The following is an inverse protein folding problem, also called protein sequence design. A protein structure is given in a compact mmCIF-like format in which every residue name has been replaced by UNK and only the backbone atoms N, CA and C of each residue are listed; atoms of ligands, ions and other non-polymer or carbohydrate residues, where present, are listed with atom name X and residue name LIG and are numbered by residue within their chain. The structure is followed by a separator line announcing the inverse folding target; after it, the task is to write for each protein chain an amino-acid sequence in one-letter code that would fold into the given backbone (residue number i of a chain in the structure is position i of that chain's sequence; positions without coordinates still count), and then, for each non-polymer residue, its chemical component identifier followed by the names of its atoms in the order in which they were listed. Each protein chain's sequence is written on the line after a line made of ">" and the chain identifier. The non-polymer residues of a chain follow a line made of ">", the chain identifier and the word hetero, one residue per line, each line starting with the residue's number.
data_IF_117374306584
#
_entry.id   IF_117374306584
#
_cell.length_a   1.000
_cell.length_b   1.000
_cell.length_c   1.000
_cell.angle_alpha   90.00
_cell.angle_beta   90.00
_cell.angle_gamma   90.00
#
_symmetry.space_group_name_H-M   'P 1'
#
loop_
_entity.id
_entity.type
_entity.pdbx_description
1 polymer ?
#
# COMPACT_ATOMS: atom_id res chain seq x y z
N UNK A 1 0.90 8.42 -34.69
CA UNK A 1 0.66 8.13 -33.63
C UNK A 1 0.75 6.22 -34.32
N UNK A 2 1.76 5.83 -33.96
CA UNK A 2 1.37 4.00 -34.02
C UNK A 2 0.01 3.30 -33.56
N UNK A 3 -0.57 2.85 -34.77
CA UNK A 3 -1.64 2.04 -33.80
C UNK A 3 -0.66 1.05 -32.75
N UNK A 4 -0.98 0.13 -31.37
CA UNK A 4 -1.00 -0.74 -30.54
C UNK A 4 -0.80 -1.92 -31.35
N UNK A 5 0.18 -2.60 -31.03
CA UNK A 5 0.26 -3.78 -31.27
C UNK A 5 -0.72 -4.80 -30.81
N UNK A 6 -1.23 -5.89 -31.03
CA UNK A 6 -2.38 -6.92 -30.56
C UNK A 6 -2.35 -7.19 -29.74
N UNK A 7 -1.09 -7.27 -28.93
CA UNK A 7 -0.86 -7.63 -27.34
C UNK A 7 -0.07 -6.94 -26.58
N UNK A 8 -0.04 -5.03 -26.76
CA UNK A 8 -0.07 -4.21 -25.92
C UNK A 8 -0.84 -4.46 -25.08
N UNK A 9 -0.73 -3.55 -23.80
CA UNK A 9 -1.22 -3.48 -23.00
C UNK A 9 -1.38 -1.35 -22.84
N UNK A 10 -2.21 -0.95 -22.30
CA UNK A 10 -1.65 0.69 -21.81
C UNK A 10 -0.32 0.55 -21.20
N UNK A 11 0.35 1.84 -21.22
CA UNK A 11 1.68 2.03 -20.26
C UNK A 11 1.24 1.67 -19.04
N UNK A 12 1.67 1.12 -18.29
CA UNK A 12 1.84 0.83 -16.64
C UNK A 12 0.55 -0.21 -16.59
N UNK A 13 0.12 -1.01 -17.23
CA UNK A 13 -0.85 -1.90 -17.17
C UNK A 13 0.08 -3.52 -17.12
N UNK A 14 -0.83 -4.33 -16.02
CA UNK A 14 -0.08 -5.40 -16.31
C UNK A 14 -1.03 -6.92 -16.01
N UNK A 15 -0.76 -7.59 -16.40
CA UNK A 15 -1.41 -8.79 -16.52
C UNK A 15 -1.13 -9.51 -15.04
N UNK A 16 -1.86 -10.12 -14.29
CA UNK A 16 -1.89 -11.12 -13.52
C UNK A 16 -1.38 -12.51 -13.87
N UNK A 17 -0.26 -13.30 -13.60
CA UNK A 17 -0.79 -14.42 -14.29
C UNK A 17 -0.97 -15.52 -13.01
N UNK A 18 -1.45 -16.65 -12.96
CA UNK A 18 -1.65 -17.60 -12.00
C UNK A 18 -1.12 -18.08 -10.90
N UNK A 19 -0.17 -17.76 -10.94
CA UNK A 19 1.23 -18.36 -9.78
C UNK A 19 1.30 -16.79 -9.14
N UNK A 20 1.37 -15.89 -9.58
CA UNK A 20 1.36 -14.63 -9.01
C UNK A 20 0.07 -14.41 -7.96
N UNK A 21 -0.88 -14.25 -9.14
CA UNK A 21 -2.48 -14.10 -8.40
C UNK A 21 -2.42 -15.26 -6.93
N UNK A 22 -2.16 -16.63 -7.07
CA UNK A 22 -2.52 -17.38 -5.74
C UNK A 22 -1.28 -16.69 -4.82
N UNK A 23 -0.19 -16.25 -4.89
CA UNK A 23 0.62 -15.34 -3.91
C UNK A 23 -0.08 -14.08 -2.99
N UNK A 24 -0.66 -13.64 -4.11
CA UNK A 24 -0.78 -12.65 -4.28
C UNK A 24 -2.56 -12.09 -3.26
N UNK A 25 -2.49 -13.38 -3.42
CA UNK A 25 -4.36 -13.90 -2.99
C UNK A 25 -4.06 -14.42 -0.97
N UNK A 26 -3.54 -15.13 -1.39
CA UNK A 26 -3.20 -15.67 0.29
C UNK A 26 -2.06 -14.46 0.97
N UNK A 27 -1.36 -13.42 0.35
CA UNK A 27 -0.77 -12.50 1.34
C UNK A 27 -1.80 -11.68 1.48
N UNK A 28 -3.39 -11.09 0.87
CA UNK A 28 -3.87 -10.10 0.91
C UNK A 28 -5.09 -10.99 2.24
N UNK A 29 -5.41 -12.50 1.97
CA UNK A 29 -6.62 -12.91 2.79
C UNK A 29 -5.77 -13.02 3.91
N UNK A 30 -4.15 -13.29 4.26
CA UNK A 30 -3.83 -12.86 6.00
C UNK A 30 -3.85 -11.83 6.37
N UNK A 31 -3.54 -10.83 5.63
CA UNK A 31 -3.45 -9.32 6.05
C UNK A 31 -5.10 -8.99 6.34
N UNK A 32 -6.16 -8.99 5.38
CA UNK A 32 -7.58 -9.30 6.06
C UNK A 32 -8.10 -9.59 7.08
N UNK A 33 -7.84 -10.69 7.66
CA UNK A 33 -7.93 -11.85 8.60
C UNK A 33 -7.33 -10.63 10.09
N UNK A 34 -5.78 -10.11 9.93
CA UNK A 34 -5.19 -9.73 10.79
C UNK A 34 -6.18 -7.97 10.99
N UNK A 35 -6.11 -7.87 9.85
CA UNK A 35 -6.84 -6.19 10.19
C UNK A 35 -7.99 -6.25 10.97
N UNK A 36 -9.01 -7.70 10.31
CA UNK A 36 -10.29 -7.89 10.78
C UNK A 36 -10.18 -8.04 12.59
N UNK A 37 -9.40 -8.36 12.63
CA UNK A 37 -9.17 -8.71 13.95
C UNK A 37 -9.23 -7.31 15.09
N UNK A 38 -8.38 -6.62 14.28
CA UNK A 38 -8.41 -5.36 14.75
C UNK A 38 -9.68 -4.59 15.10
N UNK A 39 -10.83 -4.94 14.79
CA UNK A 39 -12.23 -4.21 15.03
C UNK A 39 -12.27 -3.31 13.34
N UNK A 40 -11.24 -3.35 12.26
CA UNK A 40 -11.86 -2.55 11.34
C UNK A 40 -12.60 -3.13 9.90
N UNK A 41 -13.81 -2.45 10.04
CA UNK A 41 -15.06 -3.00 8.86
C UNK A 41 -14.87 -2.60 7.91
N UNK A 42 -14.43 -3.52 6.77
CA UNK A 42 -14.11 -3.59 5.07
C UNK A 42 -14.97 -2.87 4.48
N UNK A 43 -14.54 -1.73 3.92
CA UNK A 43 -15.85 -1.02 2.80
C UNK A 43 -15.09 -0.80 1.37
N UNK A 44 -15.92 -0.86 0.49
CA UNK A 44 -15.61 -1.06 -0.98
C UNK A 44 -16.30 1.07 -1.20
N UNK A 45 -15.87 1.18 -2.37
CA UNK A 45 -15.96 2.68 -2.93
C UNK A 45 -15.91 2.48 -4.36
N UNK A 46 -17.31 3.25 -5.28
CA UNK A 46 -16.67 3.22 -6.88
C UNK A 46 -14.93 3.57 -7.14
N UNK A 47 -14.79 3.06 -8.35
CA UNK A 47 -13.47 3.08 -8.95
C UNK A 47 -13.36 4.84 -9.37
N UNK A 48 -14.44 5.04 -10.14
CA UNK A 48 -14.81 6.53 -10.45
C UNK A 48 -15.82 7.30 -9.64
N UNK A 49 -14.73 8.49 -9.42
CA UNK A 49 -15.17 9.40 -9.01
C UNK A 49 -15.36 10.71 -9.64
N UNK A 50 -16.02 11.42 -9.16
CA UNK A 50 -16.12 13.33 -9.63
C UNK A 50 -14.86 13.61 -9.18
N UNK A 51 -13.81 14.42 -10.42
CA UNK A 51 -12.89 15.44 -10.23
C UNK A 51 -12.75 16.22 -9.06
N UNK A 52 -14.44 17.37 -9.15
CA UNK A 52 -14.79 18.40 -8.45
C UNK A 52 -14.83 18.05 -7.18
N UNK A 53 -14.97 16.96 -6.51
CA UNK A 53 -14.74 15.98 -5.41
C UNK A 53 -13.70 15.42 -4.63
N UNK A 54 -13.46 14.30 -5.33
CA UNK A 54 -12.56 13.18 -4.80
C UNK A 54 -11.18 13.96 -5.27
N UNK A 55 -11.06 13.72 -6.66
CA UNK A 55 -9.63 14.22 -7.53
C UNK A 55 -9.67 15.81 -6.52
N UNK A 56 -10.15 16.47 -6.79
CA UNK A 56 -9.49 17.87 -5.94
C UNK A 56 -9.34 17.92 -4.17
N UNK A 57 -9.95 16.70 -3.73
CA UNK A 57 -9.50 16.29 -2.11
C UNK A 57 -8.58 15.32 -2.21
N UNK A 58 -7.74 14.48 -3.33
CA UNK A 58 -6.72 13.58 -2.95
C UNK A 58 -5.41 14.37 -3.59
N UNK A 59 -4.36 13.67 -2.57
CA UNK A 59 -3.12 14.29 -2.72
C UNK A 59 -2.20 13.95 -3.82
N UNK A 60 -2.50 13.53 -4.65
CA UNK A 60 -2.19 13.08 -5.37
C UNK A 60 -2.09 14.20 -6.51
N UNK A 61 -1.33 14.53 -7.57
CA UNK A 61 -0.66 15.34 -8.47
C UNK A 61 -1.51 15.11 -9.69
N UNK A 62 -2.00 16.03 -10.01
CA UNK A 62 -3.34 16.51 -11.12
C UNK A 62 -2.75 16.02 -12.42
N UNK A 63 -2.06 15.78 -13.31
CA UNK A 63 -1.00 15.09 -13.95
C UNK A 63 -0.97 13.58 -13.87
N UNK A 64 -1.18 13.11 -13.05
CA UNK A 64 -0.83 11.59 -12.53
C UNK A 64 -2.43 11.18 -12.23
N UNK A 65 -3.29 12.14 -12.76
CA UNK A 65 -4.69 11.59 -12.11
C UNK A 65 -5.33 11.16 -13.85
N UNK A 66 -5.75 9.89 -13.98
CA UNK A 66 -6.79 9.05 -14.84
C UNK A 66 -8.15 10.19 -15.19
N UNK A 67 -8.33 10.85 -16.03
CA UNK A 67 -9.57 11.77 -16.24
C UNK A 67 -10.20 10.89 -17.55
N UNK A 68 -11.47 10.97 -17.06
CA UNK A 68 -12.28 10.44 -17.90
C UNK A 68 -13.64 11.30 -18.09
N UNK A 69 -14.53 11.63 -19.29
CA UNK A 69 -15.81 12.28 -19.60
C UNK A 69 -16.62 11.43 -19.37
N UNK A 70 -17.74 11.82 -18.91
CA UNK A 70 -19.15 11.36 -18.86
C UNK A 70 -19.98 11.47 -20.04
N UNK A 71 -21.03 10.82 -20.19
CA UNK A 71 -21.83 11.25 -21.12
C UNK A 71 -22.66 12.89 -20.74
N UNK A 72 -22.72 13.12 -19.29
CA UNK A 72 -23.51 14.32 -19.45
C UNK A 72 -22.51 15.54 -19.37
N UNK A 73 -20.83 15.53 -19.48
CA UNK A 73 -19.77 16.20 -19.79
C UNK A 73 -18.92 16.56 -18.79
N UNK A 74 -19.53 15.85 -17.61
CA UNK A 74 -18.66 16.15 -16.33
C UNK A 74 -17.46 14.93 -16.76
N UNK A 75 -16.21 15.82 -15.32
CA UNK A 75 -14.92 14.94 -15.34
C UNK A 75 -14.78 14.17 -14.04
N UNK A 76 -14.81 12.85 -14.62
CA UNK A 76 -14.30 11.44 -13.87
C UNK A 76 -12.63 11.29 -13.49
N UNK A 77 -12.35 10.85 -12.68
CA UNK A 77 -11.39 10.16 -11.99
C UNK A 77 -11.32 8.92 -11.87
N UNK A 78 -10.50 8.14 -12.16
CA UNK A 78 -10.12 6.87 -11.81
C UNK A 78 -9.48 6.87 -10.09
N UNK A 79 -10.17 6.32 -8.90
CA UNK A 79 -9.57 6.84 -8.22
C UNK A 79 -8.11 6.56 -7.56
N UNK A 80 -7.08 7.46 -7.28
CA UNK A 80 -5.89 7.35 -7.18
C UNK A 80 -5.25 6.67 -6.18
N UNK A 81 -6.31 7.47 -4.93
CA UNK A 81 -6.22 6.78 -3.67
C UNK A 81 -7.19 5.93 -2.68
N UNK A 82 -7.61 5.84 -1.51
CA UNK A 82 -8.77 5.43 -1.34
C UNK A 82 -9.27 6.46 0.09
N UNK A 83 -8.40 7.39 0.77
CA UNK A 83 -8.59 8.47 1.51
C UNK A 83 -9.37 8.99 1.55
N UNK A 84 -9.61 10.17 0.10
CA UNK A 84 -10.15 10.73 -0.63
C UNK A 84 -12.08 10.06 -0.72
N UNK A 85 -11.81 9.18 -1.43
CA UNK A 85 -12.82 8.35 -0.90
C UNK A 85 -13.87 8.06 -0.20
N UNK A 86 -12.77 7.10 0.87
CA UNK A 86 -13.54 7.07 2.25
C UNK A 86 -13.59 8.50 3.45
N UNK A 87 -13.12 9.32 3.15
CA UNK A 87 -13.56 10.52 3.93
C UNK A 87 -15.31 11.00 3.27
N UNK A 88 -14.75 10.81 1.63
CA UNK A 88 -16.21 11.40 1.19
C UNK A 88 -17.42 10.81 2.01
N UNK A 89 -16.76 9.27 2.04
CA UNK A 89 -17.69 8.43 2.64
C UNK A 89 -18.56 7.94 4.07
N UNK A 90 -17.41 8.61 4.96
CA UNK A 90 -17.66 9.02 6.21
C UNK A 90 -18.15 10.13 6.29
N UNK A 91 -18.47 11.31 5.16
CA UNK A 91 -18.78 12.25 5.52
C UNK A 91 -20.82 12.25 4.56
N UNK A 92 -20.78 11.48 4.09
CA UNK A 92 -22.13 10.85 3.98
C UNK A 92 -22.67 9.71 3.86
N UNK A 93 -22.49 8.62 3.68
CA UNK A 93 -23.50 7.31 3.66
C UNK A 93 -23.08 7.12 5.42
N UNK A 94 -22.01 7.81 6.11
CA UNK A 94 -21.89 7.18 7.34
C UNK A 94 -22.12 8.27 8.34
N UNK A 95 -22.10 9.47 7.97
CA UNK A 95 -22.89 10.82 8.18
C UNK A 95 -23.85 11.12 9.98
N UNK A 96 -24.51 9.55 10.20
CA UNK A 96 -25.28 9.59 11.04
C UNK A 96 -24.27 8.37 12.17
N UNK A 97 -23.51 7.68 11.73
CA UNK A 97 -22.53 7.33 12.63
C UNK A 97 -21.53 8.02 13.40
N UNK A 98 -21.48 7.31 14.85
CA UNK A 98 -20.89 8.11 16.27
C UNK A 98 -19.39 7.83 15.72
N UNK A 99 -18.40 8.90 15.53
CA UNK A 99 -16.89 8.64 15.81
C UNK A 99 -16.28 7.47 17.27
N UNK A 100 -15.57 7.10 16.95
CA UNK A 100 -14.43 7.12 15.47
C UNK A 100 -14.43 5.84 15.19
N UNK A 101 -14.64 5.80 13.81
CA UNK A 101 -14.74 5.33 12.51
C UNK A 101 -13.27 4.54 12.48
N UNK A 102 -13.55 2.90 12.28
CA UNK A 102 -12.33 2.01 12.05
C UNK A 102 -12.86 0.94 10.77
N UNK A 103 -11.88 1.43 9.55
CA UNK A 103 -12.45 1.37 8.03
C UNK A 103 -11.47 0.38 7.16
N UNK A 104 -11.36 -0.64 6.70
CA UNK A 104 -10.27 -1.07 6.08
C UNK A 104 -11.10 -1.26 4.24
N UNK A 105 -9.94 -1.47 3.39
CA UNK A 105 -9.97 -1.05 2.26
C UNK A 105 -9.13 -2.41 1.60
N UNK A 106 -9.64 -2.77 0.37
CA UNK A 106 -8.81 -3.64 -0.22
C UNK A 106 -9.42 -3.46 -1.39
N UNK A 107 -8.38 -2.80 -2.58
CA UNK A 107 -8.66 -2.41 -4.07
C UNK A 107 -7.50 -2.32 -5.16
N UNK A 108 -7.95 -1.55 -6.32
CA UNK A 108 -7.31 -1.32 -7.21
C UNK A 108 -7.35 0.07 -6.86
N UNK A 109 -6.27 0.91 -7.06
CA UNK A 109 -5.72 2.81 -7.40
C UNK A 109 -5.07 3.06 -8.67
N UNK A 110 -5.27 3.67 -9.09
CA UNK A 110 -4.79 4.39 -10.62
C UNK A 110 -3.75 5.41 -10.55
N UNK A 111 -2.57 5.20 -11.49
CA UNK A 111 -1.93 6.72 -10.90
C UNK A 111 -1.10 6.58 -12.60
N UNK A 112 -1.63 7.65 -13.47
CA UNK A 112 -1.05 7.73 -14.59
C UNK A 112 0.71 7.94 -14.63
N UNK A 113 1.47 6.78 -15.07
CA UNK A 113 2.96 7.02 -15.20
C UNK A 113 3.28 7.92 -16.08
N UNK A 114 4.55 8.91 -16.07
CA UNK A 114 5.34 9.52 -17.45
C UNK A 114 5.86 8.50 -17.68
N UNK A 115 6.37 8.64 -19.11
CA UNK A 115 6.83 7.32 -20.04
C UNK A 115 8.04 6.37 -19.42
N UNK A 116 8.88 7.12 -18.58
CA UNK A 116 9.98 6.91 -18.01
C UNK A 116 10.21 6.08 -16.16
N UNK A 117 9.17 5.53 -16.15
CA UNK A 117 9.12 5.10 -14.33
C UNK A 117 9.04 3.49 -14.25
N UNK A 118 8.67 2.94 -15.32
CA UNK A 118 8.36 1.59 -14.93
C UNK A 118 7.37 0.96 -13.71
N UNK A 119 6.82 1.57 -13.09
CA UNK A 119 6.09 1.54 -11.89
C UNK A 119 4.65 1.13 -12.49
N UNK A 120 3.98 0.80 -11.87
CA UNK A 120 2.57 0.17 -12.11
C UNK A 120 1.42 1.43 -12.39
N UNK A 121 0.89 2.13 -13.44
CA UNK A 121 -0.03 2.61 -13.51
C UNK A 121 -1.83 2.31 -12.73
N UNK A 122 -1.64 1.43 -12.71
CA UNK A 122 -2.57 0.21 -11.59
C UNK A 122 -1.82 -0.97 -10.97
N UNK A 123 -2.40 -1.01 -9.45
CA UNK A 123 -1.89 -1.54 -8.19
C UNK A 123 -2.82 -1.56 -7.22
N UNK A 124 -2.49 -2.92 -6.78
CA UNK A 124 -3.81 -3.21 -6.26
C UNK A 124 -3.16 -2.59 -4.20
N UNK A 125 -4.01 -1.89 -3.05
CA UNK A 125 -3.56 -1.12 -2.29
C UNK A 125 -4.44 -1.86 -1.05
N UNK A 126 -3.60 -2.20 0.21
CA UNK A 126 -4.71 -2.50 0.69
C UNK A 126 -4.36 -1.60 2.09
N UNK A 127 -5.81 -1.03 3.06
CA UNK A 127 -5.10 -0.10 3.92
C UNK A 127 -6.47 -0.20 5.20
N UNK A 128 -6.03 0.92 6.18
CA UNK A 128 -7.30 1.37 7.10
C UNK A 128 -7.20 2.60 7.15
N UNK A 129 -8.01 3.22 7.74
CA UNK A 129 -8.88 4.79 8.26
C UNK A 129 -9.34 5.02 9.38
N UNK A 130 -8.60 4.97 10.14
CA UNK A 130 -9.42 5.98 11.67
C UNK A 130 -9.74 7.22 11.57
N UNK A 131 -10.79 7.13 11.53
CA UNK A 131 -11.53 8.67 11.80
C UNK A 131 -11.98 8.57 13.05
N UNK A 132 -12.16 10.20 13.36
CA UNK A 132 -12.64 11.10 14.75
C UNK A 132 -11.90 10.85 15.57
N UNK A 133 -10.33 10.58 15.26
CA UNK A 133 -9.66 10.47 17.08
C UNK A 133 -8.45 11.05 16.73
N UNK A 134 -8.26 11.94 17.83
CA UNK A 134 -6.84 12.99 17.50
C UNK A 134 -5.96 12.62 18.30
N UNK A 135 -5.76 11.48 19.28
CA UNK A 135 -5.22 11.21 20.28
C UNK A 135 -3.66 10.56 19.62
N UNK A 136 -2.67 10.48 20.03
CA UNK A 136 -1.55 9.81 20.16
C UNK A 136 -1.55 8.11 20.22
N UNK A 137 -2.48 7.60 20.82
CA UNK A 137 -3.00 6.44 20.47
C UNK A 137 -3.83 5.88 19.42
N UNK A 138 -4.07 6.63 18.85
CA UNK A 138 -4.93 6.32 17.09
C UNK A 138 -3.49 5.97 16.39
N UNK A 139 -2.19 7.06 16.59
CA UNK A 139 -1.29 7.00 15.68
C UNK A 139 -0.59 5.66 15.75
N UNK A 140 -0.64 5.50 16.72
CA UNK A 140 0.23 4.08 17.43
C UNK A 140 -0.29 2.60 17.22
N UNK A 141 -1.87 2.83 17.28
CA UNK A 141 -2.59 2.17 16.70
C UNK A 141 -2.75 1.61 15.73
N UNK A 142 -2.75 2.70 14.47
CA UNK A 142 -2.48 2.63 13.43
C UNK A 142 -1.36 1.85 12.51
N UNK A 143 -0.30 2.63 13.30
CA UNK A 143 1.60 2.18 13.42
C UNK A 143 1.64 0.41 13.58
N UNK A 144 0.79 0.31 14.68
CA UNK A 144 1.34 -1.37 15.27
C UNK A 144 -0.18 -1.91 14.28
N UNK A 145 -0.80 -1.77 13.91
CA UNK A 145 -1.65 -2.82 12.99
C UNK A 145 -0.80 -2.79 11.66
N UNK A 146 0.12 -1.98 11.10
CA UNK A 146 0.42 -1.92 9.88
C UNK A 146 1.28 -2.79 10.35
N UNK A 147 2.33 -2.89 10.90
CA UNK A 147 3.29 -3.84 11.47
C UNK A 147 2.74 -5.39 11.42
N UNK A 148 2.24 -5.39 11.93
CA UNK A 148 1.56 -6.77 12.41
C UNK A 148 0.67 -7.25 10.96
N UNK A 149 0.24 -6.61 10.25
CA UNK A 149 -0.44 -6.69 8.79
C UNK A 149 0.82 -7.33 7.86
N UNK A 150 1.76 -6.74 7.89
CA UNK A 150 3.41 -6.87 7.18
C UNK A 150 3.79 -8.77 7.81
N UNK A 151 3.46 -8.30 9.28
CA UNK A 151 4.44 -9.91 10.14
C UNK A 151 3.49 -11.03 8.85
N UNK A 152 1.89 -11.04 9.71
CA UNK A 152 0.55 -11.66 8.99
C UNK A 152 1.01 -12.37 7.55
N UNK A 153 1.48 -11.04 6.98
CA UNK A 153 1.44 -11.36 5.20
C UNK A 153 3.09 -12.35 5.48
N UNK A 154 3.91 -12.42 6.25
CA UNK A 154 4.91 -13.33 6.14
C UNK A 154 6.33 -12.47 6.43
N UNK A 155 6.65 -11.43 6.29
CA UNK A 155 7.20 -10.32 5.88
C UNK A 155 8.15 -10.40 6.73
N UNK A 156 9.79 -10.27 7.33
CA UNK A 156 10.47 -10.64 8.36
C UNK A 156 11.18 -9.40 8.96
N UNK A 157 11.84 -9.20 7.24
CA UNK A 157 12.85 -8.15 7.26
C UNK A 157 12.51 -6.74 6.80
N UNK A 158 12.00 -5.69 8.40
CA UNK A 158 11.00 -4.59 7.60
C UNK A 158 11.63 -3.03 8.39
N UNK A 159 11.43 -1.91 8.33
CA UNK A 159 11.42 -0.99 9.09
C UNK A 159 10.67 -0.30 8.50
N UNK A 160 9.81 0.50 9.81
CA UNK A 160 8.85 1.85 9.89
C UNK A 160 9.87 2.90 10.02
N UNK A 161 9.67 3.74 9.29
CA UNK A 161 10.53 4.95 9.47
C UNK A 161 9.42 5.65 9.54
N UNK A 162 9.20 6.42 10.88
CA UNK A 162 8.46 7.56 11.68
C UNK A 162 8.95 9.31 11.87
N UNK A 163 8.19 10.12 11.51
CA UNK A 163 8.44 11.12 11.12
C UNK A 163 6.85 11.96 11.76
N UNK A 164 7.63 13.61 11.63
CA UNK A 164 6.29 14.54 12.21
C UNK A 164 6.77 16.16 11.20
N UNK A 165 5.70 16.09 10.23
CA UNK A 165 5.60 16.73 9.65
C UNK A 165 5.46 18.61 10.15
N UNK A 166 4.51 18.53 11.10
CA UNK A 166 4.57 19.77 11.98
C UNK A 166 6.04 20.02 12.41
N UNK A 167 6.71 19.20 13.10
CA UNK A 167 7.85 19.82 13.32
C UNK A 167 9.00 20.81 12.29
N UNK A 168 9.09 19.41 11.28
CA UNK A 168 9.53 19.65 10.04
C UNK A 168 9.49 21.26 9.68
N UNK A 169 8.14 21.56 9.50
CA UNK A 169 7.50 22.96 8.60
C UNK A 169 7.94 23.60 9.99
N UNK A 170 7.79 23.64 11.40
CA UNK A 170 7.74 24.82 12.52
C UNK A 170 9.29 25.32 12.36
N UNK A 171 10.60 23.82 12.54
CA UNK A 171 11.58 24.39 12.40
C UNK A 171 12.00 25.01 11.05
N UNK A 172 11.95 24.63 10.19
CA UNK A 172 12.45 25.25 8.43
C UNK A 172 11.56 26.30 8.48
N UNK A 173 10.50 26.82 8.86
CA UNK A 173 9.74 28.00 8.68
C UNK A 173 10.64 29.15 9.91
N UNK A 174 10.79 28.58 11.25
CA UNK A 174 11.46 29.34 12.23
C UNK A 174 12.58 29.98 11.60
N UNK A 175 13.70 29.38 11.21
CA UNK A 175 14.93 29.33 10.58
C UNK A 175 14.97 30.83 9.73
N UNK A 176 14.29 30.14 8.37
CA UNK A 176 14.17 31.08 7.04
C UNK A 176 13.01 31.85 7.28
N UNK A 177 11.95 31.99 7.98
CA UNK A 177 11.22 33.45 8.18
C UNK A 177 9.78 33.44 7.12
N UNK A 178 9.95 32.53 6.34
CA UNK A 178 9.09 32.70 5.29
C UNK A 178 8.52 31.35 4.76
N UNK A 179 7.51 31.18 4.09
CA UNK A 179 7.26 30.13 3.77
C UNK A 179 7.76 29.34 2.11
N UNK A 180 8.17 30.82 1.44
CA UNK A 180 8.45 30.36 0.16
C UNK A 180 9.89 29.79 0.26
N UNK A 181 10.92 29.77 0.96
CA UNK A 181 12.46 29.51 1.66
C UNK A 181 11.91 28.03 1.99
N UNK A 182 11.09 27.86 3.44
CA UNK A 182 10.41 27.00 3.57
C UNK A 182 10.17 25.57 2.50
N UNK A 183 9.50 25.98 2.05
CA UNK A 183 8.85 25.46 0.94
C UNK A 183 10.34 24.77 -0.03
N UNK A 184 11.01 25.49 -0.63
CA UNK A 184 12.26 25.48 -1.22
C UNK A 184 12.90 24.35 -0.42
N UNK A 185 13.18 24.36 0.87
CA UNK A 185 13.86 23.28 1.63
C UNK A 185 12.91 21.88 1.94
N UNK A 186 11.80 22.33 1.56
CA UNK A 186 11.23 21.07 1.99
C UNK A 186 11.17 20.07 0.97
N UNK A 187 11.44 20.96 -0.33
CA UNK A 187 11.51 19.97 -2.04
C UNK A 187 12.08 19.13 -1.45
N UNK A 188 13.70 19.58 -1.52
CA UNK A 188 15.07 18.64 -1.31
C UNK A 188 15.14 17.63 -0.54
N UNK A 189 14.17 17.47 1.43
CA UNK A 189 13.80 16.65 1.92
C UNK A 189 12.80 15.60 0.84
N UNK A 190 11.93 16.06 0.28
CA UNK A 190 11.06 15.37 0.08
C UNK A 190 11.49 14.86 -1.23
N UNK A 191 12.76 15.09 -2.18
CA UNK A 191 13.12 14.51 -3.00
C UNK A 191 14.54 13.73 -2.57
N UNK A 192 14.69 13.39 -1.41
CA UNK A 192 15.85 12.61 -0.68
C UNK A 192 17.37 13.68 -1.19
N UNK A 193 17.34 14.24 -1.38
CA UNK A 193 18.06 15.52 -1.83
C UNK A 193 19.28 16.45 -1.15
N UNK A 194 19.64 15.26 0.03
CA UNK A 194 20.52 16.11 1.05
C UNK A 194 21.16 16.46 0.57
N UNK A 195 22.44 16.44 -0.57
CA UNK A 195 23.68 17.48 -0.86
C UNK A 195 22.98 18.65 -1.27
N UNK A 196 21.78 18.54 -1.64
CA UNK A 196 21.13 19.78 -2.43
C UNK A 196 20.97 20.34 -1.07
N UNK A 197 20.17 20.15 -0.61
CA UNK A 197 19.82 20.75 1.10
C UNK A 197 20.71 21.55 1.50
N UNK A 198 21.82 20.52 2.04
CA UNK A 198 23.38 21.26 2.13
C UNK A 198 23.75 22.52 1.64
N UNK A 199 24.02 21.94 0.67
CA UNK A 199 24.25 23.51 -0.24
C UNK A 199 23.43 24.58 -0.29
N UNK A 200 22.03 24.62 -0.32
CA UNK A 200 21.26 25.49 -0.35
C UNK A 200 21.49 26.09 0.51
N UNK A 201 21.66 25.17 2.05
CA UNK A 201 21.55 26.13 3.17
C UNK A 201 22.49 26.75 3.37
N UNK A 202 23.80 26.33 3.13
CA UNK A 202 25.14 27.43 3.19
C UNK A 202 24.83 28.18 1.99
N UNK A 203 24.38 28.43 1.15
CA UNK A 203 23.94 29.91 0.09
C UNK A 203 23.52 30.69 1.07
N UNK A 204 22.30 30.59 2.08
CA UNK A 204 21.58 31.38 3.13
C UNK A 204 22.57 31.86 3.43
N UNK A 205 22.11 33.41 3.68
CA UNK A 205 22.86 33.96 4.54
C UNK A 205 22.16 34.25 6.03
N UNK A 206 22.69 32.81 7.01
CA UNK A 206 22.14 32.41 8.02
C UNK A 206 23.11 32.62 9.17
N UNK A 207 22.85 32.60 10.50
CA UNK A 207 23.40 32.47 11.43
C UNK A 207 24.03 31.37 11.41
N UNK A 208 25.48 31.07 12.28
CA UNK A 208 25.90 29.48 12.07
C UNK A 208 25.16 28.90 13.39
N UNK A 209 24.75 29.79 14.25
CA UNK A 209 23.60 28.62 14.74
C UNK A 209 22.04 27.91 14.13
N UNK A 210 21.34 28.98 13.24
CA UNK A 210 20.28 28.84 12.63
C UNK A 210 20.84 27.60 11.21
N UNK A 211 21.95 27.88 10.13
CA UNK A 211 22.45 26.69 9.82
C UNK A 211 22.93 25.63 10.46
N UNK A 212 23.34 25.66 11.97
CA UNK A 212 23.71 24.29 12.53
C UNK A 212 22.52 23.46 12.81
N UNK A 213 21.53 24.19 12.94
CA UNK A 213 19.71 23.61 13.36
C UNK A 213 19.61 22.97 12.22
N UNK A 214 19.66 23.79 10.86
CA UNK A 214 19.14 22.96 9.64
C UNK A 214 19.93 21.78 9.52
N UNK A 215 21.38 22.00 9.46
CA UNK A 215 22.09 20.78 9.13
C UNK A 215 22.25 19.61 10.13
N UNK A 216 21.94 20.37 11.29
CA UNK A 216 21.18 19.26 12.84
C UNK A 216 19.83 18.03 11.54
N UNK A 217 19.44 19.02 11.29
CA UNK A 217 18.19 18.08 11.21
C UNK A 217 18.27 17.10 10.21
N UNK A 218 18.81 17.00 9.47
CA UNK A 218 19.54 15.64 8.22
C UNK A 218 20.08 14.81 8.99
N UNK A 219 20.87 14.82 10.44
CA UNK A 219 20.95 13.94 11.17
C UNK A 219 20.29 13.00 12.42
N UNK A 220 18.78 13.60 12.18
CA UNK A 220 17.86 13.24 13.60
C UNK A 220 16.99 11.95 12.59
N UNK A 221 18.18 10.83 12.47
CA UNK A 221 17.59 8.99 12.26
C UNK A 221 17.72 8.64 13.00
N UNK A 222 16.78 7.53 14.09
CA UNK A 222 17.35 6.47 15.23
C UNK A 222 16.39 6.05 15.71
N UNK A 223 16.65 5.73 17.52
CA UNK A 223 15.74 5.21 18.14
C UNK A 223 15.30 6.69 18.86
N UNK A 224 14.55 6.24 20.02
CA UNK A 224 14.45 7.46 20.78
C UNK A 224 15.19 8.38 21.57
N UNK A 225 16.25 8.19 21.40
CA UNK A 225 17.51 9.30 21.53
C UNK A 225 17.24 10.48 21.02
N UNK A 226 16.72 10.11 19.78
CA UNK A 226 16.83 11.30 18.21
C UNK A 226 15.44 12.60 18.59
N UNK A 227 14.93 12.09 20.11
CA UNK A 227 13.76 13.00 20.96
C UNK A 227 14.25 13.89 21.27
N UNK A 228 15.44 13.61 21.99
CA UNK A 228 15.99 14.79 22.60
C UNK A 228 17.34 15.53 21.97
N UNK A 229 17.59 14.80 21.19
CA UNK A 229 18.30 15.90 19.94
C UNK A 229 18.00 16.45 19.26
N UNK A 230 16.30 16.18 18.63
CA UNK A 230 15.68 16.86 17.66
C UNK A 230 15.03 18.41 19.07
N UNK A 231 15.37 18.02 20.57
CA UNK A 231 14.13 19.29 21.16
C UNK A 231 15.48 20.43 21.37
N UNK A 232 17.24 20.12 21.19
CA UNK A 232 17.70 21.10 21.09
C UNK A 232 18.03 22.10 20.04
N UNK A 233 17.14 21.42 18.76
CA UNK A 233 16.98 22.32 17.49
C UNK A 233 16.00 23.04 17.13
N UNK A 234 14.75 23.28 18.28
CA UNK A 234 13.99 23.78 17.86
C UNK A 234 13.51 24.93 19.45
N UNK A 235 13.22 25.93 18.87
CA UNK A 235 13.00 27.06 20.11
C UNK A 235 11.20 28.17 19.91
N UNK A 236 10.40 26.99 19.12
CA UNK A 236 9.15 27.68 18.97
C UNK A 236 8.20 26.51 19.50
N UNK A 237 7.09 26.61 19.88
CA UNK A 237 5.99 26.03 20.52
C UNK A 237 5.36 24.97 19.81
N UNK A 238 5.43 25.26 18.06
CA UNK A 238 4.37 24.46 17.09
C UNK A 238 5.40 23.38 17.37
N UNK A 239 6.81 23.19 17.12
CA UNK A 239 8.00 22.17 17.18
C UNK A 239 8.14 21.78 18.49
N UNK A 240 8.26 22.12 19.66
CA UNK A 240 7.73 21.91 20.67
C UNK A 240 6.26 21.00 20.91
N UNK A 241 5.26 21.11 20.23
CA UNK A 241 4.09 20.06 20.37
C UNK A 241 4.02 19.06 19.57
N UNK A 242 4.90 19.02 18.82
CA UNK A 242 4.99 18.50 17.53
C UNK A 242 5.99 17.31 18.08
N UNK A 243 6.97 17.68 18.65
CA UNK A 243 7.91 16.76 19.96
C UNK A 243 7.05 15.92 20.56
N UNK A 244 6.58 16.99 21.52
CA UNK A 244 5.29 15.41 22.70
C UNK A 244 4.54 14.48 22.29
N UNK A 245 3.77 15.16 21.25
CA UNK A 245 3.16 14.16 20.49
C UNK A 245 4.06 13.29 19.81
N UNK A 246 5.01 13.64 19.56
CA UNK A 246 6.23 11.73 18.68
C UNK A 246 6.71 11.34 20.52
N UNK A 247 6.38 11.74 21.49
CA UNK A 247 6.65 11.36 22.55
C UNK A 247 5.50 10.45 23.25
N UNK A 248 5.06 10.58 23.28
CA UNK A 248 3.41 10.29 23.82
C UNK A 248 3.20 8.70 22.44
N UNK A 249 3.54 9.02 21.55
CA UNK A 249 3.28 8.23 20.57
C UNK A 249 4.32 6.87 20.47
N UNK A 250 5.53 7.48 20.63
CA UNK A 250 6.80 6.45 21.50
C UNK A 250 6.17 5.57 22.30
N UNK A 251 5.99 6.01 23.51
CA UNK A 251 4.90 5.22 24.62
C UNK A 251 3.95 4.43 24.42
N UNK A 252 3.46 4.89 23.24
CA UNK A 252 1.83 3.72 23.20
C UNK A 252 2.62 2.42 22.02
N UNK A 253 3.65 3.31 21.28
CA UNK A 253 4.56 1.85 20.87
C UNK A 253 5.18 1.39 21.29
N UNK A 254 6.11 1.64 22.55
CA UNK A 254 6.63 0.61 23.72
C UNK A 254 5.29 -0.21 24.23
N UNK A 255 4.04 0.44 24.60
CA UNK A 255 3.24 -0.56 25.04
C UNK A 255 2.56 -1.62 23.89
N UNK A 256 2.61 -1.68 23.31
CA UNK A 256 2.38 -2.58 21.58
C UNK A 256 3.48 -3.53 21.56
N UNK A 257 4.72 -3.09 22.35
CA UNK A 257 5.94 -3.60 21.82
C UNK A 257 6.49 -4.34 19.92
N UNK A 258 6.41 -2.86 19.69
CA UNK A 258 6.42 -2.86 18.22
C UNK A 258 7.85 -2.04 18.13
N UNK A 259 8.62 -1.68 19.05
CA UNK A 259 9.60 -0.10 18.60
C UNK A 259 11.01 -0.89 18.18
N UNK A 260 11.19 -2.15 17.57
CA UNK A 260 12.05 -2.59 17.20
C UNK A 260 11.81 -2.55 15.66
N UNK A 261 10.85 -2.35 14.99
CA UNK A 261 10.54 -2.49 13.99
C UNK A 261 10.74 -0.65 13.38
N UNK A 262 10.91 0.01 14.02
CA UNK A 262 10.84 1.57 14.04
C UNK A 262 11.54 2.55 14.08
N UNK A 263 12.16 3.12 13.35
CA UNK A 263 12.75 4.25 13.29
C UNK A 263 12.13 5.31 13.03
N UNK A 264 12.70 6.70 14.29
CA UNK A 264 12.19 8.15 13.80
C UNK A 264 13.24 8.60 12.74
N UNK A 265 12.31 9.39 11.67
CA UNK A 265 13.40 10.00 10.68
C UNK A 265 12.45 11.23 10.45
N UNK A 266 12.83 12.53 11.35
CA UNK A 266 13.03 13.81 11.21
C UNK A 266 12.95 14.43 9.83
N UNK A 267 13.68 13.58 8.49
CA UNK A 267 13.83 14.30 7.71
C UNK A 267 12.31 13.77 6.79
N UNK A 268 11.22 12.71 7.00
CA UNK A 268 10.43 12.33 6.30
C UNK A 268 9.71 13.39 6.38
N UNK A 269 9.71 13.78 4.59
CA UNK A 269 8.44 14.83 4.27
C UNK A 269 8.05 13.81 3.02
N UNK A 270 6.67 14.09 2.85
CA UNK A 270 6.01 13.36 2.16
C UNK A 270 5.53 13.79 1.40
N UNK A 271 4.91 14.09 0.12
CA UNK A 271 4.03 14.51 -1.61
C UNK A 271 2.79 14.57 -1.37
N UNK A 272 2.20 13.96 0.29
CA UNK A 272 0.34 14.20 0.42
C UNK A 272 0.21 15.06 1.26
N UNK A 273 -0.11 16.55 0.19
CA UNK A 273 -0.42 17.89 0.70
C UNK A 273 -1.65 18.07 2.15
N UNK A 274 -1.81 16.72 2.34
CA UNK A 274 -3.16 16.51 3.07
C UNK A 274 -2.38 16.10 4.75
N UNK A 275 -1.24 15.72 4.94
CA UNK A 275 -0.64 15.48 5.92
C UNK A 275 -0.29 16.58 7.10
N UNK A 276 -0.60 16.56 8.27
CA UNK A 276 -1.18 17.32 9.14
C UNK A 276 -0.17 17.12 10.57
N UNK A 277 0.24 15.84 10.69
CA UNK A 277 0.82 15.24 12.38
C UNK A 277 1.50 14.78 12.03
N UNK A 278 1.83 13.38 12.13
CA UNK A 278 2.84 12.21 11.83
C UNK A 278 2.72 11.70 10.53
N UNK A 279 3.81 11.25 9.99
CA UNK A 279 4.01 10.56 8.72
C UNK A 279 4.70 9.51 9.17
N UNK A 280 4.49 8.59 8.23
CA UNK A 280 5.39 6.50 8.17
C UNK A 280 5.36 6.42 7.23
N UNK A 281 6.19 5.61 6.70
CA UNK A 281 7.03 4.51 5.51
C UNK A 281 7.57 3.17 6.00
N UNK A 282 6.96 2.57 5.07
CA UNK A 282 7.28 1.11 5.71
C UNK A 282 8.22 0.62 4.53
N UNK A 283 9.61 0.18 4.91
CA UNK A 283 10.59 -0.31 3.49
C UNK A 283 10.96 -1.62 3.73
N UNK A 284 10.90 -2.53 2.65
CA UNK A 284 11.19 -4.09 2.91
C UNK A 284 12.98 -3.74 2.83
N UNK A 285 13.27 -5.00 3.17
CA UNK A 285 14.98 -4.92 2.69
C UNK A 285 15.55 -5.02 1.52
N UNK A 286 14.67 -5.77 0.72
CA UNK A 286 14.95 -6.00 -0.56
C UNK A 286 14.32 -4.98 -1.38
N UNK A 287 14.01 -3.69 -1.08
CA UNK A 287 13.39 -3.05 -1.58
C UNK A 287 14.28 -1.77 -1.62
N UNK A 288 14.41 -0.58 -2.49
CA UNK A 288 15.14 0.85 -2.40
C UNK A 288 14.06 1.74 -2.18
N UNK A 289 12.79 1.73 -2.12
CA UNK A 289 11.59 2.54 -1.97
C UNK A 289 10.14 1.71 -0.67
N UNK A 290 9.78 2.78 -0.32
CA UNK A 290 8.59 2.45 0.47
C UNK A 290 7.42 1.23 -0.16
N UNK A 291 7.04 0.38 0.66
CA UNK A 291 5.84 -0.62 0.65
C UNK A 291 4.85 -0.10 0.89
N UNK A 292 4.91 0.53 1.93
CA UNK A 292 3.51 1.14 2.57
C UNK A 292 4.09 2.84 2.94
N UNK A 293 3.13 3.53 3.31
CA UNK A 293 3.09 4.92 4.10
C UNK A 293 1.34 5.26 4.31
N UNK A 294 2.22 5.81 5.46
CA UNK A 294 0.62 6.65 6.25
C UNK A 294 0.70 8.21 6.79
N UNK A 295 0.23 8.15 7.23
CA UNK A 295 -0.23 9.70 8.55
C UNK A 295 -1.44 9.77 8.86
N UNK A 296 -1.18 11.18 9.81
CA UNK A 296 -2.56 11.86 10.04
C UNK A 296 -2.60 13.27 8.83
N UNK A 297 -4.22 13.30 8.83
CA UNK A 297 -4.75 14.00 8.22
C UNK A 297 -5.71 14.53 9.24
N UNK A 298 -5.92 15.44 9.56
CA UNK A 298 -6.82 15.95 10.07
C UNK A 298 -8.16 17.49 9.47
N UNK A 299 -7.32 18.15 8.10
CA UNK A 299 -7.94 19.22 7.06
C UNK A 299 -9.00 18.24 6.10
N UNK A 300 -8.65 17.07 5.82
CA UNK A 300 -9.61 16.20 4.92
C UNK A 300 -10.65 16.16 4.84
N UNK A 301 -11.34 15.81 6.24
CA UNK A 301 -13.09 15.53 6.20
C UNK A 301 -13.45 17.06 5.94
N UNK A 302 -13.15 17.99 6.07
CA UNK A 302 -13.28 19.88 6.15
C UNK A 302 -13.84 19.46 4.98
N UNK A 303 -13.65 19.35 4.00
CA UNK A 303 -13.96 19.33 2.07
C UNK A 303 -15.03 18.89 2.30
N UNK A 304 -15.27 17.62 2.94
CA UNK A 304 -16.58 17.13 3.08
C UNK A 304 -17.74 17.73 3.82
N UNK A 305 -17.41 18.36 4.41
CA UNK A 305 -18.03 19.52 5.17
C UNK A 305 -18.78 18.80 6.72
N UNK A 306 -17.57 17.67 6.93
CA UNK A 306 -17.63 16.99 7.99
C UNK A 306 -16.29 16.89 8.83
N UNK A 307 -15.72 18.32 9.57
CA UNK A 307 -14.58 18.02 10.15
C UNK A 307 -14.18 16.74 10.99
N UNK A 308 -13.37 16.18 10.93
CA UNK A 308 -12.54 15.35 11.54
C UNK A 308 -11.24 14.81 11.47
N UNK A 309 -10.62 14.90 12.70
CA UNK A 309 -9.25 14.19 12.64
C UNK A 309 -9.05 12.65 12.08
N UNK A 310 -8.01 12.41 11.53
CA UNK A 310 -8.14 11.08 10.92
C UNK A 310 -6.26 10.73 10.53
N UNK A 311 -6.29 9.29 10.61
CA UNK A 311 -5.39 8.75 10.52
C UNK A 311 -5.19 7.32 9.93
N UNK A 312 -4.54 7.00 9.14
CA UNK A 312 -4.84 5.63 8.41
C UNK A 312 -3.31 5.23 7.57
N UNK A 313 -3.59 4.19 6.85
CA UNK A 313 -2.00 3.62 6.07
C UNK A 313 -2.43 3.23 4.68
N UNK A 314 -2.07 2.77 4.09
CA UNK A 314 -2.02 1.96 2.41
C UNK A 314 -0.53 1.28 2.23
N UNK A 315 -0.91 0.02 2.13
CA UNK A 315 0.12 -1.29 1.99
C UNK A 315 -0.24 -1.40 0.08
N UNK A 316 0.81 -1.30 -0.52
CA UNK A 316 0.75 -2.03 -2.06
C UNK A 316 1.41 -3.72 -1.83
N UNK A 317 0.14 -4.57 -2.53
CA UNK A 317 0.54 -5.78 -2.96
C UNK A 317 1.66 -6.20 -3.02
N UNK A 318 1.42 -5.69 -4.67
CA UNK A 318 2.57 -5.49 -5.51
C UNK A 318 4.37 -5.56 -5.05
N UNK A 319 4.36 -4.44 -4.01
CA UNK A 319 5.52 -4.30 -3.93
C UNK A 319 5.85 -5.03 -2.57
N UNK A 320 4.69 -5.32 -1.49
CA UNK A 320 4.72 -6.56 -0.72
C UNK A 320 5.17 -7.59 -1.00
N UNK A 321 3.96 -8.75 -2.25
CA UNK A 321 4.86 -9.92 -2.76
C UNK A 321 6.65 -9.74 -3.51
N UNK A 322 6.69 -8.71 -4.01
CA UNK A 322 8.33 -8.47 -4.66
C UNK A 322 9.22 -8.22 -3.35
N UNK A 323 8.88 -7.48 -2.14
CA UNK A 323 9.59 -7.88 -0.61
C UNK A 323 9.45 -9.13 -0.47
N UNK A 324 8.67 -10.17 -0.81
CA UNK A 324 8.90 -11.54 0.23
C UNK A 324 9.66 -12.05 -0.47
N UNK A 325 9.75 -12.06 -1.69
CA UNK A 325 10.70 -12.96 -2.50
C UNK A 325 10.26 -14.08 -2.97
N UNK A 326 9.12 -14.79 -2.40
CA UNK A 326 8.86 -15.83 -2.76
C UNK A 326 7.28 -16.17 -3.73
N UNK A 327 7.95 -16.73 -4.57
CA UNK A 327 6.24 -16.92 -5.23
C UNK A 327 5.86 -18.35 -4.89
N UNK A 328 4.38 -18.49 -4.24
CA UNK A 328 3.65 -19.56 -4.03
C UNK A 328 3.55 -21.13 -5.30
N UNK A 329 4.23 -21.65 -4.97
CA UNK A 329 3.66 -22.64 -6.03
C UNK A 329 2.38 -22.88 -6.17
N UNK A 330 1.90 -23.34 -7.27
CA UNK A 330 0.89 -23.40 -8.25
C UNK A 330 0.29 -24.62 -7.08
N UNK A 331 -0.67 -24.26 -6.64
CA UNK A 331 -1.70 -25.52 -5.80
C UNK A 331 -1.52 -26.97 -6.47
N UNK A 332 -1.35 -27.87 -5.89
CA UNK A 332 -1.58 -29.27 -6.45
C UNK A 332 -2.61 -29.75 -7.22
N UNK A 333 -2.27 -30.06 -8.15
CA UNK A 333 -3.36 -30.41 -9.28
C UNK A 333 -3.49 -32.19 -9.15
N UNK A 334 -4.60 -33.02 -8.92
CA UNK A 334 -5.09 -34.10 -10.19
C UNK A 334 -5.41 -33.86 -11.08
N UNK A 335 -4.80 -34.85 -12.15
CA UNK A 335 -5.01 -34.78 -13.67
C UNK A 335 -5.88 -36.21 -13.52
N UNK A 336 -7.32 -36.43 -14.13
CA UNK A 336 -8.04 -38.03 -14.73
C UNK A 336 -8.33 -37.39 -15.61
N UNK A 337 -7.73 -37.82 -16.84
CA UNK A 337 -7.38 -38.78 -18.53
C UNK A 337 -8.27 -39.42 -18.49
N UNK A 338 -9.76 -39.80 -19.17
CA UNK A 338 -10.15 -40.45 -19.94
C UNK A 338 -10.22 -40.85 -21.33
N UNK A 339 -10.67 -42.40 -21.68
CA UNK A 339 -11.01 -42.18 -23.00
C UNK A 339 -12.24 -42.30 -22.73
N UNK A 340 -13.14 -42.24 -23.98
CA UNK A 340 -14.84 -41.86 -24.15
C UNK A 340 -15.60 -43.30 -23.76
N UNK A 341 -14.86 -44.31 -23.63
CA UNK A 341 -15.68 -45.32 -22.70
C UNK A 341 -15.81 -45.32 -21.44
N UNK A 342 -14.63 -44.79 -20.51
CA UNK A 342 -14.88 -44.59 -19.24
C UNK A 342 -14.86 -43.09 -18.67
N UNK A 343 -15.83 -42.60 -19.70
CA UNK A 343 -16.47 -41.13 -18.94
C UNK A 343 -16.56 -41.11 -18.11
N UNK A 344 -17.61 -41.94 -18.05
CA UNK A 344 -18.90 -41.96 -16.31
C UNK A 344 -17.79 -42.11 -15.26
N UNK A 345 -16.96 -43.36 -15.21
CA UNK A 345 -16.24 -43.38 -14.33
C UNK A 345 -15.49 -42.82 -14.05
N UNK A 346 -14.43 -42.10 -14.84
CA UNK A 346 -13.82 -40.63 -14.42
C UNK A 346 -14.59 -39.70 -14.17
N UNK A 347 -15.64 -39.58 -14.41
CA UNK A 347 -16.67 -38.42 -13.59
C UNK A 347 -16.54 -38.65 -12.17
N UNK A 348 -17.14 -39.94 -12.08
CA UNK A 348 -17.99 -40.01 -10.56
C UNK A 348 -16.23 -39.92 -10.04
N UNK A 349 -15.12 -40.40 -10.36
CA UNK A 349 -14.00 -40.46 -9.86
C UNK A 349 -13.53 -38.65 -9.24
N UNK A 350 -14.08 -37.84 -10.21
CA UNK A 350 -13.57 -36.74 -10.09
C UNK A 350 -14.30 -35.80 -9.00
N UNK A 351 -15.57 -36.10 -9.48
CA UNK A 351 -16.52 -36.10 -8.23
C UNK A 351 -16.06 -35.87 -6.49
N UNK A 352 -16.34 -37.27 -6.37
CA UNK A 352 -15.94 -38.35 -5.35
C UNK A 352 -14.50 -37.41 -4.41
N UNK A 353 -13.12 -37.03 -5.20
CA UNK A 353 -12.14 -36.49 -4.92
C UNK A 353 -12.61 -35.00 -4.90
N UNK A 354 -13.62 -34.15 -5.39
CA UNK A 354 -13.29 -32.67 -5.10
C UNK A 354 -14.54 -32.46 -4.33
N UNK A 355 -15.23 -33.58 -3.97
CA UNK A 355 -16.03 -33.41 -2.70
C UNK A 355 -15.12 -33.72 -1.34
N UNK A 356 -13.97 -34.14 -1.58
CA UNK A 356 -12.88 -34.19 -0.56
C UNK A 356 -11.79 -33.48 -0.59
N UNK A 357 -12.26 -31.77 -0.95
CA UNK A 357 -11.35 -30.94 -1.27
C UNK A 357 -10.84 -30.50 -2.24
N UNK A 358 -9.76 -32.05 -3.04
CA UNK A 358 -8.73 -32.27 -4.18
C UNK A 358 -9.50 -31.31 -5.14
N UNK A 359 -8.28 -30.79 -5.90
CA UNK A 359 -8.93 -30.01 -7.01
C UNK A 359 -8.17 -31.11 -8.43
N UNK A 360 -9.15 -31.31 -8.98
CA UNK A 360 -9.07 -32.54 -10.16
C UNK A 360 -9.50 -31.86 -11.22
N UNK A 361 -8.64 -32.14 -12.21
CA UNK A 361 -8.66 -31.31 -13.68
C UNK A 361 -9.49 -32.64 -14.49
N UNK A 362 -10.19 -32.50 -15.31
CA UNK A 362 -11.17 -33.84 -15.72
C UNK A 362 -10.83 -33.72 -16.93
N UNK A 363 -10.22 -34.30 -18.22
CA UNK A 363 -9.39 -34.28 -19.01
C UNK A 363 -9.97 -35.72 -20.04
N UNK A 364 -10.54 -34.93 -21.54
CA UNK A 364 -10.34 -36.18 -22.59
C UNK A 364 -9.34 -36.10 -23.35
N UNK A 365 -8.69 -37.74 -23.80
CA UNK A 365 -7.19 -37.77 -24.22
C UNK A 365 -7.63 -37.59 -25.47
N UNK A 366 -8.67 -37.08 -26.14
CA UNK A 366 -9.11 -36.64 -27.49
C UNK A 366 -8.56 -34.97 -27.66
N UNK A 367 -8.65 -34.34 -26.78
CA UNK A 367 -8.36 -33.22 -26.16
C UNK A 367 -6.63 -32.83 -26.36
N UNK A 368 -5.94 -33.51 -26.14
CA UNK A 368 -4.83 -33.19 -25.80
C UNK A 368 -3.70 -33.65 -26.94
N UNK A 369 -3.11 -33.45 -27.83
CA UNK A 369 -1.93 -33.13 -28.57
C UNK A 369 -0.52 -33.75 -28.05
N UNK A 370 -0.03 -33.57 -27.02
CA UNK A 370 0.95 -34.47 -26.43
C UNK A 370 0.50 -34.56 -25.10
N UNK A 371 -0.27 -35.72 -24.38
CA UNK A 371 -0.36 -36.32 -23.41
C UNK A 371 0.82 -36.51 -22.12
N UNK A 372 1.60 -37.09 -22.63
CA UNK A 372 3.16 -36.62 -21.51
C UNK A 372 3.50 -35.37 -21.14
N UNK A 373 3.94 -34.29 -21.88
CA UNK A 373 4.29 -33.05 -21.51
C UNK A 373 3.07 -32.67 -21.17
N UNK A 374 1.86 -32.69 -21.66
CA UNK A 374 0.33 -32.09 -20.70
C UNK A 374 0.43 -32.90 -19.69
N UNK A 375 0.40 -34.08 -19.28
CA UNK A 375 0.26 -34.36 -18.21
C UNK A 375 1.55 -34.11 -16.79
N UNK A 376 2.51 -34.03 -17.27
CA UNK A 376 3.70 -33.52 -16.45
C UNK A 376 3.68 -31.92 -15.63
N UNK A 377 2.36 -31.33 -16.15
CA UNK A 377 2.05 -30.51 -15.57
C UNK A 377 1.55 -30.59 -13.85
N UNK A 378 1.06 -31.60 -14.02
CA UNK A 378 0.31 -32.16 -12.47
C UNK A 378 0.85 -33.02 -11.47
N UNK A 379 0.25 -32.97 -9.98
CA UNK A 379 0.98 -33.50 -8.58
C UNK A 379 0.97 -35.12 -9.05
N UNK A 380 -0.60 -35.27 -9.61
CA UNK A 380 -0.73 -37.25 -9.78
C UNK A 380 -1.58 -37.02 -10.84
N UNK A 381 -1.58 -38.13 -11.75
CA UNK A 381 -2.35 -38.22 -12.93
C UNK A 381 -3.16 -40.09 -12.81
N UNK A 382 -4.31 -39.51 -12.85
CA UNK A 382 -5.33 -41.11 -12.89
C UNK A 382 -5.18 -41.34 -14.28
N UNK A 383 -5.57 -42.03 -14.78
CA UNK A 383 -6.01 -42.66 -15.90
C UNK A 383 -7.08 -43.63 -16.52
N UNK A 384 -8.16 -43.24 -17.22
CA UNK A 384 -9.14 -44.31 -17.15
C UNK A 384 -9.07 -44.55 -18.42
N UNK A 385 -8.48 -45.09 -19.11
CA UNK A 385 -8.05 -45.15 -20.69
C UNK A 385 -8.74 -46.47 -20.76
N UNK A 386 -9.08 -47.03 -21.97
CA UNK A 386 -9.71 -48.41 -22.08
C UNK A 386 -8.40 -48.88 -22.87
N UNK A 387 -8.04 -49.93 -21.90
CA UNK A 387 -6.31 -50.47 -23.06
C UNK A 387 -7.27 -51.42 -23.95
N UNK A 388 -6.89 -51.20 -25.54
CA UNK A 388 -6.90 -52.32 -26.35
C UNK A 388 -5.90 -52.97 -25.91
N UNK A 389 -6.52 -54.25 -25.39
CA UNK A 389 -5.64 -55.70 -25.41
C UNK A 389 -5.39 -55.84 -27.15
N UNK A 390 -3.87 -55.91 -27.14
CA UNK A 390 -3.43 -56.30 -28.76
C UNK A 390 -3.75 -57.23 -28.62
N UNK A 391 -4.43 -57.56 -29.92
CA UNK A 391 -4.72 -59.18 -30.49
C UNK A 391 -3.24 -59.81 -30.62
N UNK A 392 -2.47 -60.65 -29.63
CA UNK A 392 -2.03 -61.34 -30.35
C UNK A 392 -2.52 -62.47 -30.63
N UNK A 393 -3.00 -62.76 -31.82
CA UNK A 393 -2.94 -63.65 -32.58
C UNK A 393 -2.47 -63.78 -33.87
N UNK A 394 -1.53 -64.71 -33.84
CA UNK A 394 -0.90 -65.79 -35.22
C UNK A 394 0.46 -65.05 -35.93
#
# INVERSE_FOLDING_TARGET
>A
MSQPFMFEKPIGMRDTLPAYYQTKRSVRDQMEEEIGSWGYLPIETPALEYYDTVGHASAILDQQLFKLLDQQGNTLVLRPDMTAPIARVAASSLKDHTFPLRLSYHTNVFRAQQREGGRPAEFEQMGVELVGDDTASADGEVIALMIDALKAAGLKDFQIAVGHIGYVNALLLDVVGNEERAGTLRRFLYEKNYVGFKHHVESLDLSSIDEKRLLGLLKLRGGSEKLNEAEELVYNGDAAKALDNLRQLWDVLEGYGVTEHIKLDFNLVMHMSYYTGVVFEGYGSRLGFPLSSGGRYDELLQKFNRPAQATGFGIRLDLLVEALGQTKQQPQQTCILFSKERRKEAIEEAKQQREQGKRVVLQDLQGVGNVDEWSGAFSEVLSFINNKKGDSNE
#
